data_IF_361985118802
#
_entry.id   IF_361985118802
#
_cell.length_a   1.000
_cell.length_b   1.000
_cell.length_c   1.000
_cell.angle_alpha   90.00
_cell.angle_beta   90.00
_cell.angle_gamma   90.00
#
_symmetry.space_group_name_H-M   'P 1'
#
loop_
_entity.id
_entity.type
_entity.pdbx_description
1 polymer ?
#
# COMPACT_ATOMS: atom_id res chain seq x y z
N UNK A 1 14.14 17.99 6.71
CA UNK A 1 12.88 18.09 6.37
C UNK A 1 12.10 16.86 5.42
N UNK A 2 12.99 16.43 4.44
CA UNK A 2 12.94 15.33 3.67
C UNK A 2 13.06 14.00 4.78
N UNK A 3 14.23 13.49 5.49
CA UNK A 3 13.83 12.80 6.35
C UNK A 3 13.20 12.28 7.22
N UNK A 4 12.35 13.26 7.55
CA UNK A 4 11.03 13.36 8.52
C UNK A 4 10.28 12.62 7.54
N UNK A 5 9.82 13.59 6.80
CA UNK A 5 8.81 12.82 6.16
C UNK A 5 8.98 11.56 5.48
N UNK A 6 9.85 10.62 4.82
CA UNK A 6 10.36 9.42 4.81
C UNK A 6 10.37 8.79 5.76
N UNK A 7 10.58 9.34 6.83
CA UNK A 7 10.36 8.27 8.01
C UNK A 7 8.69 8.20 8.23
N UNK A 8 7.91 9.49 8.28
CA UNK A 8 6.55 9.59 8.28
C UNK A 8 6.03 8.48 7.11
N UNK A 9 6.15 8.78 5.65
CA UNK A 9 5.44 7.98 4.54
C UNK A 9 5.78 6.41 5.10
N UNK A 10 7.25 5.89 5.55
CA UNK A 10 7.64 4.55 6.08
C UNK A 10 6.63 4.23 7.01
N UNK A 11 6.68 5.23 8.11
CA UNK A 11 5.68 4.59 9.45
C UNK A 11 4.13 4.37 8.75
N UNK A 12 3.64 5.27 8.16
CA UNK A 12 1.93 5.32 7.03
C UNK A 12 2.02 3.51 6.52
N UNK A 13 3.22 3.73 5.54
CA UNK A 13 3.09 2.21 5.03
C UNK A 13 2.88 1.03 5.75
N UNK A 14 3.55 0.87 6.78
CA UNK A 14 3.80 -0.17 7.99
C UNK A 14 2.60 0.10 8.58
N UNK A 15 1.93 0.78 8.61
CA UNK A 15 0.57 0.71 9.62
C UNK A 15 -0.51 0.27 8.52
N UNK A 16 -0.37 0.70 7.10
CA UNK A 16 -1.58 0.17 6.27
C UNK A 16 -1.34 -1.11 5.99
N UNK A 17 -0.18 -1.78 5.61
CA UNK A 17 -0.10 -3.54 6.20
C UNK A 17 -0.58 -4.07 7.10
N UNK A 18 0.08 -3.50 8.76
CA UNK A 18 -0.42 -3.83 9.76
C UNK A 18 -2.17 -3.80 10.00
N UNK A 19 -2.58 -2.57 9.62
CA UNK A 19 -4.37 -3.19 9.50
C UNK A 19 -4.92 -3.60 8.76
N UNK A 20 -4.36 -3.73 7.63
CA UNK A 20 -4.96 -4.34 6.28
C UNK A 20 -5.12 -5.72 6.52
N UNK A 21 -3.86 -6.50 7.74
CA UNK A 21 -3.54 -7.65 8.30
C UNK A 21 -4.32 -8.19 9.37
N UNK A 22 -4.52 -7.37 9.97
CA UNK A 22 -5.82 -7.49 11.25
C UNK A 22 -6.78 -7.63 10.47
N UNK A 23 -7.27 -6.21 9.79
CA UNK A 23 -8.32 -6.71 8.87
C UNK A 23 -8.64 -7.71 8.27
N UNK A 24 -7.63 -8.45 7.59
CA UNK A 24 -7.65 -9.62 7.27
C UNK A 24 -7.98 -10.88 7.83
N UNK A 25 -7.34 -10.76 9.35
CA UNK A 25 -7.80 -12.07 9.83
C UNK A 25 -8.55 -11.97 10.53
N UNK A 26 -8.88 -10.60 11.23
CA UNK A 26 -10.60 -10.69 11.93
C UNK A 26 -11.55 -11.11 10.98
N UNK A 27 -11.65 -10.94 9.32
CA UNK A 27 -12.41 -11.53 8.86
C UNK A 27 -12.74 -12.95 8.19
N UNK A 28 -11.58 -13.44 8.01
CA UNK A 28 -10.98 -14.93 8.28
C UNK A 28 -11.35 -15.80 9.54
N UNK A 29 -11.68 -14.92 10.60
CA UNK A 29 -12.37 -15.61 11.95
C UNK A 29 -13.49 -15.06 11.93
N UNK A 30 -14.50 -14.36 11.31
CA UNK A 30 -15.71 -14.03 11.28
C UNK A 30 -16.01 -13.19 12.27
N UNK A 31 -15.33 -12.16 12.94
CA UNK A 31 -15.24 -12.10 13.99
C UNK A 31 -16.31 -10.40 14.13
N UNK A 32 -16.79 -10.11 14.98
CA UNK A 32 -17.23 -9.18 14.87
C UNK A 32 -16.71 -8.15 15.45
N UNK A 33 -15.33 -7.99 15.46
CA UNK A 33 -14.26 -6.78 16.15
C UNK A 33 -14.39 -5.93 14.20
N UNK A 34 -14.31 -6.78 13.13
CA UNK A 34 -14.33 -6.23 12.05
C UNK A 34 -15.44 -5.04 12.21
N UNK A 35 -16.44 -4.46 12.74
CA UNK A 35 -17.78 -4.00 12.38
C UNK A 35 -17.25 -2.60 13.44
N UNK A 36 -16.31 -2.77 14.18
CA UNK A 36 -15.43 -1.44 15.07
C UNK A 36 -15.15 -0.33 14.26
N UNK A 37 -15.83 0.69 14.92
CA UNK A 37 -15.71 2.12 14.36
C UNK A 37 -14.04 2.16 13.94
N UNK A 38 -13.35 2.13 14.97
CA UNK A 38 -11.59 2.23 15.02
C UNK A 38 -11.21 1.49 13.46
N UNK A 39 -11.80 0.21 13.16
CA UNK A 39 -10.76 -0.58 12.07
C UNK A 39 -11.76 -0.11 10.60
N UNK A 40 -12.66 0.34 11.04
CA UNK A 40 -13.36 1.35 9.45
C UNK A 40 -12.67 3.07 9.43
N UNK A 41 -12.84 3.44 10.46
CA UNK A 41 -12.49 4.60 9.94
C UNK A 41 -10.96 5.14 9.82
N UNK A 42 -9.79 4.22 11.12
CA UNK A 42 -8.76 4.70 11.06
C UNK A 42 -7.88 4.42 9.77
N UNK A 43 -8.17 3.43 9.00
CA UNK A 43 -7.21 3.14 7.82
C UNK A 43 -7.72 4.24 6.67
N UNK A 44 -8.65 4.74 6.71
CA UNK A 44 -8.87 5.32 5.65
C UNK A 44 -8.14 6.83 6.24
N UNK A 45 -7.96 7.23 6.82
CA UNK A 45 -6.72 8.22 8.01
C UNK A 45 -5.62 8.26 7.44
N UNK A 46 -5.15 7.03 8.12
CA UNK A 46 -3.87 6.78 7.49
C UNK A 46 -3.46 6.54 5.83
N UNK A 47 -4.46 6.00 5.05
CA UNK A 47 -4.52 5.79 3.52
C UNK A 47 -4.28 6.86 3.09
N UNK A 48 -4.79 8.26 3.37
CA UNK A 48 -4.72 9.61 3.28
C UNK A 48 -4.08 10.19 3.14
N UNK A 49 -3.19 9.83 4.46
CA UNK A 49 -1.50 10.16 4.67
C UNK A 49 -0.59 9.75 4.02
N UNK A 50 -0.70 8.68 3.67
CA UNK A 50 0.45 8.06 2.83
C UNK A 50 0.29 8.03 1.68
N UNK A 51 -0.80 8.61 0.96
CA UNK A 51 -0.81 9.33 -0.48
C UNK A 51 -0.34 10.64 -0.43
N UNK A 52 -0.73 11.23 0.78
CA UNK A 52 -0.20 12.77 1.23
C UNK A 52 1.58 12.68 1.01
N UNK A 53 1.82 12.12 1.89
CA UNK A 53 3.14 11.80 2.20
C UNK A 53 3.98 11.26 0.75
N UNK A 54 3.36 10.29 0.29
CA UNK A 54 4.07 9.74 -0.99
C UNK A 54 4.07 11.41 -2.22
N UNK A 55 3.08 11.92 -2.43
CA UNK A 55 3.09 13.11 -3.36
C UNK A 55 4.12 14.14 -2.83
N UNK A 56 4.28 14.51 -1.37
CA UNK A 56 4.82 15.47 -0.82
C UNK A 56 6.46 15.08 -0.92
N UNK A 57 6.86 13.60 -1.32
CA UNK A 57 7.94 13.18 -1.75
C UNK A 57 8.54 13.31 -2.76
N UNK A 58 7.36 13.16 -3.88
CA UNK A 58 7.50 13.43 -4.99
C UNK A 58 8.00 15.00 -5.06
N UNK A 59 7.46 16.16 -5.02
CA UNK A 59 7.55 17.21 -5.22
C UNK A 59 8.81 17.81 -4.27
N UNK A 60 9.10 16.93 -3.21
CA UNK A 60 10.57 17.47 -3.14
C UNK A 60 11.91 16.94 -3.09
N UNK A 61 11.53 15.65 -4.03
CA UNK A 61 12.92 15.12 -4.77
C UNK A 61 12.73 15.03 -6.40
N UNK A 62 11.70 15.69 -7.10
CA UNK A 62 11.73 15.97 -8.42
C UNK A 62 11.30 14.80 -9.19
N UNK A 63 10.80 13.38 -8.76
CA UNK A 63 10.77 12.37 -9.50
C UNK A 63 9.27 12.35 -9.73
N UNK A 64 8.99 12.60 -11.34
CA UNK A 64 8.14 12.59 -11.76
C UNK A 64 7.79 11.12 -12.49
N UNK A 65 6.25 10.25 -11.71
CA UNK A 65 5.95 9.42 -12.52
C UNK A 65 6.11 9.58 -14.36
N UNK A 66 5.55 8.60 -14.43
CA UNK A 66 5.16 8.50 -16.23
C UNK A 66 5.96 9.69 -17.02
N UNK A 67 7.61 9.89 -16.75
CA UNK A 67 8.30 10.47 -17.11
C UNK A 67 9.97 9.31 -17.82
N UNK A 68 10.68 9.82 -18.69
CA UNK A 68 11.90 8.75 -18.71
C UNK A 68 12.75 9.13 -17.61
N UNK A 69 12.79 10.34 -16.76
CA UNK A 69 13.98 10.46 -15.92
C UNK A 69 13.69 9.66 -14.55
N UNK A 70 12.57 9.32 -14.86
CA UNK A 70 12.21 8.06 -13.13
C UNK A 70 11.54 7.12 -13.85
N UNK A 71 11.99 6.09 -14.43
CA UNK A 71 10.99 5.08 -14.57
C UNK A 71 10.45 4.48 -13.79
N UNK A 72 11.56 3.91 -12.76
CA UNK A 72 11.28 3.18 -11.60
C UNK A 72 9.88 3.73 -10.71
N UNK A 73 9.38 5.31 -11.09
CA UNK A 73 8.65 5.87 -10.01
C UNK A 73 7.04 5.56 -10.44
N UNK A 74 7.14 5.05 -11.74
CA UNK A 74 5.32 4.61 -12.56
C UNK A 74 5.82 3.12 -12.01
N UNK A 75 7.06 2.33 -11.76
CA UNK A 75 6.70 1.26 -11.60
C UNK A 75 6.11 1.14 -9.98
N UNK A 76 6.91 2.10 -9.34
CA UNK A 76 6.66 2.04 -7.60
C UNK A 76 4.95 2.56 -7.11
N UNK A 77 4.76 3.14 -8.36
CA UNK A 77 3.13 3.66 -8.43
C UNK A 77 2.37 2.22 -8.50
N UNK A 78 2.57 1.74 -9.90
CA UNK A 78 2.35 0.62 -10.01
C UNK A 78 1.68 -0.70 -8.97
N UNK A 79 3.02 -0.64 -8.26
CA UNK A 79 3.19 -1.47 -7.35
C UNK A 79 1.94 -1.08 -6.61
N UNK A 80 1.88 0.26 -5.81
CA UNK A 80 0.76 0.61 -4.82
C UNK A 80 -0.61 0.55 -5.18
N UNK A 81 -0.89 0.81 -6.77
CA UNK A 81 -2.06 0.98 -7.14
C UNK A 81 -2.86 -0.65 -6.77
N UNK A 82 -2.19 -1.83 -7.26
CA UNK A 82 -2.00 -2.79 -6.70
C UNK A 82 -2.30 -3.67 -5.64
N UNK A 83 -2.03 -2.93 -4.59
CA UNK A 83 -1.33 -3.38 -3.47
C UNK A 83 -2.92 -2.92 -2.99
N UNK A 84 -3.46 -1.76 -3.40
CA UNK A 84 -4.54 -1.22 -2.71
C UNK A 84 -5.94 -1.82 -3.31
N UNK A 85 -5.77 -2.30 -4.98
CA UNK A 85 -6.86 -3.26 -5.82
C UNK A 85 -6.82 -4.24 -5.03
N UNK A 86 -5.95 -4.76 -4.69
CA UNK A 86 -6.09 -6.40 -3.80
C UNK A 86 -6.48 -6.86 -2.45
N UNK A 87 -6.22 -5.35 -1.69
CA UNK A 87 -6.37 -4.83 -0.11
C UNK A 87 -7.98 -5.14 -0.45
N UNK A 88 -8.45 -4.40 -0.88
CA UNK A 88 -10.01 -4.72 -1.29
C UNK A 88 -10.36 -5.53 -1.53
N UNK A 89 -10.42 -6.03 -2.80
CA UNK A 89 -10.67 -7.62 -2.95
C UNK A 89 -10.44 -8.17 -1.81
N UNK A 90 -9.70 -8.41 -1.11
CA UNK A 90 -9.57 -9.44 -0.11
C UNK A 90 -10.14 -9.01 0.84
N UNK A 91 -10.65 -7.74 1.07
CA UNK A 91 -11.79 -7.39 2.18
C UNK A 91 -13.32 -7.78 1.82
N UNK A 92 -13.49 -6.92 0.60
CA UNK A 92 -14.95 -6.92 0.20
C UNK A 92 -15.42 -7.58 -0.79
N UNK A 93 -14.31 -8.03 -1.82
CA UNK A 93 -15.08 -8.79 -3.29
C UNK A 93 -14.93 -10.20 -3.04
N UNK A 94 -13.49 -10.90 -2.41
CA UNK A 94 -13.60 -12.44 -2.14
C UNK A 94 -15.24 -13.04 -1.59
N UNK A 95 -15.62 -13.77 -3.01
CA UNK A 95 -16.50 -15.06 -2.74
C UNK A 95 -16.19 -15.89 -1.63
N UNK A 96 -14.88 -16.63 -1.31
CA UNK A 96 -14.42 -17.06 -0.85
C UNK A 96 -13.15 -16.80 -0.16
N UNK A 97 -13.17 -17.56 1.25
CA UNK A 97 -11.69 -17.86 2.11
C UNK A 97 -10.54 -18.02 1.57
N UNK A 98 -10.42 -18.64 0.21
CA UNK A 98 -9.10 -19.13 -0.41
C UNK A 98 -8.80 -17.83 -1.49
N UNK A 99 -9.80 -17.43 -1.99
CA UNK A 99 -9.57 -15.89 -3.00
C UNK A 99 -9.09 -14.89 -2.52
N UNK A 100 -9.85 -14.73 -1.00
CA UNK A 100 -9.51 -13.93 -0.16
C UNK A 100 -8.16 -13.67 0.47
N UNK A 101 -7.20 -14.98 0.75
CA UNK A 101 -6.05 -15.38 0.68
C UNK A 101 -5.03 -15.09 -0.04
N UNK A 102 -5.29 -15.64 -1.23
CA UNK A 102 -4.72 -14.78 -2.57
C UNK A 102 -4.46 -13.63 -2.71
N UNK A 103 -5.63 -13.23 -2.52
CA UNK A 103 -5.81 -11.58 -3.00
C UNK A 103 -4.51 -10.80 -1.63
N UNK A 104 -4.77 -11.35 -0.54
CA UNK A 104 -4.05 -10.71 0.91
C UNK A 104 -2.73 -10.74 0.79
N UNK A 105 -2.05 -12.11 0.12
CA UNK A 105 -1.15 -12.38 -0.33
C UNK A 105 -0.17 -11.80 -1.63
N UNK A 106 -0.89 -11.75 -2.74
CA UNK A 106 -0.69 -10.48 -3.49
C UNK A 106 -0.60 -9.44 -3.50
N UNK A 107 -1.50 -8.73 -2.48
CA UNK A 107 -1.21 -7.53 -2.33
C UNK A 107 0.18 -7.17 -1.08
N UNK A 108 0.52 -7.86 -0.27
CA UNK A 108 1.47 -8.16 0.45
C UNK A 108 2.78 -8.57 -0.54
N UNK A 109 2.92 -9.16 -1.60
CA UNK A 109 4.22 -9.54 -2.82
C UNK A 109 4.01 -8.03 -3.42
N UNK A 110 3.12 -7.18 -4.22
CA UNK A 110 3.11 -5.82 -4.19
C UNK A 110 3.96 -4.97 -3.30
N UNK A 111 3.32 -5.05 -2.34
CA UNK A 111 4.00 -4.09 -1.27
C UNK A 111 5.47 -4.23 -1.00
N UNK A 112 6.17 -5.52 -0.62
CA UNK A 112 7.25 -5.55 -1.09
C UNK A 112 8.34 -5.65 -2.33
N UNK A 113 7.51 -5.55 -3.41
CA UNK A 113 7.72 -4.88 -5.08
C UNK A 113 8.56 -3.25 -4.69
N UNK A 114 7.33 -2.81 -4.07
CA UNK A 114 7.04 -1.59 -3.97
C UNK A 114 8.24 -1.26 -3.30
N UNK A 115 8.24 -1.58 -2.16
CA UNK A 115 9.90 -1.68 -1.48
C UNK A 115 10.97 -1.87 -2.28
N UNK A 116 11.20 -3.15 -2.91
CA UNK A 116 12.28 -3.20 -3.57
C UNK A 116 12.61 -1.86 -4.84
N UNK A 117 11.42 -1.73 -5.43
CA UNK A 117 11.25 -0.79 -6.27
C UNK A 117 12.50 0.68 -6.02
N UNK A 118 11.65 0.73 -4.59
CA UNK A 118 11.91 2.43 -4.00
C UNK A 118 13.55 2.29 -3.94
N UNK A 119 14.21 0.77 -2.86
CA UNK A 119 15.46 0.70 -3.09
C UNK A 119 16.14 0.83 -4.11
N UNK A 120 16.37 -0.22 -4.99
CA UNK A 120 17.29 -0.24 -6.45
C UNK A 120 17.27 0.77 -6.97
N UNK A 121 16.01 1.51 -7.34
CA UNK A 121 15.49 2.66 -8.29
C UNK A 121 15.80 2.28 -9.58
N UNK A 122 16.02 1.20 -9.92
CA UNK A 122 16.02 0.35 -11.51
C UNK A 122 14.25 -0.10 -11.66
N UNK A 123 14.02 0.42 -12.88
CA UNK A 123 13.03 0.08 -13.96
C UNK A 123 12.69 -1.35 -13.71
N UNK A 124 11.61 -2.32 -13.57
CA UNK A 124 11.70 -3.25 -13.61
C UNK A 124 10.26 -3.39 -14.50
N UNK A 125 9.47 -3.10 -15.28
CA UNK A 125 8.42 -3.62 -15.78
C UNK A 125 8.25 -2.48 -16.78
N UNK A 126 8.12 -1.28 -16.68
CA UNK A 126 8.47 0.37 -17.86
C UNK A 126 9.62 0.83 -17.84
N UNK A 127 10.36 0.35 -18.99
CA UNK A 127 11.75 0.56 -18.74
C UNK A 127 12.02 1.52 -20.15
#
# INVERSE_FOLDING_TARGET
MYEGLKHLHLLTIALSAFLLTVRYLLMMMDSPWLQHKFLKVFPHVNDSLLLFSGIWLIVITGFIPYTSAAPWMTDKLTCVLAYIALGFFALKFGRNKLLRTFAFLGAMGWLVMAGKVAMSKAPIFFS
#
